data_IF_914270145397
#
_entry.id   IF_914270145397
#
_cell.length_a   1.000
_cell.length_b   1.000
_cell.length_c   1.000
_cell.angle_alpha   90.00
_cell.angle_beta   90.00
_cell.angle_gamma   90.00
#
_symmetry.space_group_name_H-M   'P 1'
#
loop_
_entity.id
_entity.type
_entity.pdbx_description
1 polymer ?
#
# COMPACT_ATOMS: atom_id res chain seq x y z
N UNK A 1 -10.46 -16.34 8.75
CA UNK A 1 -9.17 -14.95 9.14
C UNK A 1 -8.17 -15.55 8.59
N UNK A 2 -7.42 -17.01 8.73
CA UNK A 2 -5.69 -16.95 8.47
C UNK A 2 -5.75 -16.77 6.79
N UNK A 3 -6.87 -17.19 6.65
CA UNK A 3 -7.14 -17.34 4.98
C UNK A 3 -6.91 -16.27 4.54
N UNK A 4 -8.09 -15.23 4.74
CA UNK A 4 -8.25 -13.92 4.21
C UNK A 4 -6.71 -13.35 4.72
N UNK A 5 -6.01 -13.14 5.55
CA UNK A 5 -5.15 -12.92 5.61
C UNK A 5 -3.75 -12.82 4.90
N UNK A 6 -3.74 -14.60 4.53
CA UNK A 6 -2.68 -14.80 4.13
C UNK A 6 -3.45 -14.25 2.16
N UNK A 7 -4.21 -14.79 1.85
CA UNK A 7 -4.34 -14.11 0.79
C UNK A 7 -4.34 -12.19 0.36
N UNK A 8 -4.65 -11.73 1.50
CA UNK A 8 -4.41 -9.89 1.08
C UNK A 8 -2.54 -10.00 1.37
N UNK A 9 -2.28 -10.86 1.68
CA UNK A 9 -0.28 -10.57 1.53
C UNK A 9 0.03 -11.20 0.35
N UNK A 10 -0.91 -12.16 -0.42
CA UNK A 10 -0.57 -12.39 -1.54
C UNK A 10 -0.43 -11.10 -2.62
N UNK A 11 -1.94 -10.92 -2.21
CA UNK A 11 -2.12 -9.63 -3.18
C UNK A 11 -0.88 -8.48 -3.03
N UNK A 12 -0.51 -7.86 -1.66
CA UNK A 12 0.11 -7.16 -1.45
C UNK A 12 1.15 -6.78 -2.72
N UNK A 13 2.18 -8.14 -2.60
CA UNK A 13 2.82 -8.84 -2.95
C UNK A 13 3.50 -8.56 -4.48
N UNK A 14 2.06 -9.28 -5.21
CA UNK A 14 1.47 -8.93 -6.27
C UNK A 14 1.82 -7.57 -6.85
N UNK A 15 1.12 -7.00 -6.01
CA UNK A 15 1.13 -4.96 -6.06
C UNK A 15 2.45 -4.30 -5.69
N UNK A 16 3.08 -5.12 -5.45
CA UNK A 16 4.19 -4.58 -5.65
C UNK A 16 5.45 -4.60 -6.74
N UNK A 17 4.98 -4.99 -7.79
CA UNK A 17 5.61 -4.91 -9.18
C UNK A 17 4.73 -3.70 -10.08
N UNK A 18 3.48 -3.28 -9.86
CA UNK A 18 3.35 -2.49 -10.17
C UNK A 18 3.36 -0.79 -9.07
N UNK A 19 3.54 -1.11 -8.49
CA UNK A 19 3.75 0.18 -7.47
C UNK A 19 5.25 0.61 -7.26
N UNK A 20 6.48 -0.49 -7.77
CA UNK A 20 7.96 0.24 -8.14
C UNK A 20 7.65 0.63 -9.49
N UNK A 21 6.77 0.68 -10.24
CA UNK A 21 6.79 1.27 -11.73
C UNK A 21 6.28 2.82 -11.42
N UNK A 22 4.74 2.63 -10.68
CA UNK A 22 4.48 4.50 -9.72
C UNK A 22 5.23 5.37 -9.15
N UNK A 23 5.71 4.45 -8.46
CA UNK A 23 7.20 5.15 -7.63
C UNK A 23 7.98 5.37 -8.37
N UNK A 24 9.02 4.99 -9.35
CA UNK A 24 9.32 5.38 -10.34
C UNK A 24 9.21 6.71 -10.66
N UNK A 25 8.19 6.56 -11.38
CA UNK A 25 7.66 7.75 -11.93
C UNK A 25 7.34 8.72 -10.87
N UNK A 26 7.03 8.73 -10.06
CA UNK A 26 6.60 9.69 -8.64
C UNK A 26 8.07 10.57 -9.16
N UNK A 27 9.05 10.84 -9.32
CA UNK A 27 10.15 11.43 -9.40
C UNK A 27 10.05 12.49 -10.28
N UNK A 28 9.36 11.95 -11.18
CA UNK A 28 9.19 13.20 -12.39
C UNK A 28 8.38 14.11 -12.40
N UNK A 29 7.85 13.98 -10.76
CA UNK A 29 6.85 15.13 -10.51
C UNK A 29 7.69 16.15 -9.67
N UNK A 30 9.15 16.00 -9.73
CA UNK A 30 10.47 17.04 -9.30
C UNK A 30 10.95 17.37 -10.24
N UNK A 31 10.48 17.14 -11.52
CA UNK A 31 11.03 17.85 -12.67
C UNK A 31 9.65 19.65 -12.90
N UNK A 32 9.07 19.89 -12.07
CA UNK A 32 8.77 21.09 -12.05
C UNK A 32 9.28 21.33 -10.82
N UNK A 33 10.44 21.34 -10.07
CA UNK A 33 11.04 21.74 -8.63
C UNK A 33 10.79 21.21 -7.53
N UNK A 34 11.28 20.92 -6.32
CA UNK A 34 11.26 20.81 -5.33
C UNK A 34 10.20 21.76 -4.21
N UNK A 35 9.09 20.84 -4.09
CA UNK A 35 8.49 21.80 -3.76
C UNK A 35 7.60 20.76 -1.85
N UNK A 36 7.30 21.14 -1.08
CA UNK A 36 6.66 20.30 0.32
C UNK A 36 5.30 19.62 -0.25
N UNK A 37 4.74 19.76 -1.62
CA UNK A 37 3.98 19.01 -2.38
C UNK A 37 4.34 17.97 -3.12
N UNK A 38 5.58 18.08 -3.73
CA UNK A 38 5.95 17.06 -4.36
C UNK A 38 6.27 15.45 -3.87
N UNK A 39 7.05 16.53 -2.52
CA UNK A 39 7.51 15.59 -1.67
C UNK A 39 6.65 14.44 -1.10
N UNK A 40 5.36 15.10 -0.53
CA UNK A 40 4.24 14.13 -0.08
C UNK A 40 3.54 13.70 -1.05
N UNK A 41 3.60 13.83 -1.98
CA UNK A 41 3.26 13.23 -3.36
C UNK A 41 4.29 11.86 -3.13
N UNK A 42 5.36 11.94 -3.61
CA UNK A 42 6.25 11.02 -3.59
C UNK A 42 6.82 10.01 -2.37
N UNK A 43 6.39 10.63 -1.25
CA UNK A 43 6.65 10.07 0.17
C UNK A 43 5.61 9.27 0.37
N UNK A 44 4.29 9.73 0.30
CA UNK A 44 3.01 9.14 -0.29
C UNK A 44 3.01 7.94 -0.44
N UNK A 45 3.20 7.66 -2.31
CA UNK A 45 3.73 6.85 -2.69
C UNK A 45 4.47 5.41 -1.84
N UNK A 46 5.96 6.27 -1.69
CA UNK A 46 7.17 5.33 -0.69
C UNK A 46 6.40 4.59 0.03
N UNK A 47 5.02 5.27 0.94
CA UNK A 47 5.11 4.37 2.61
C UNK A 47 3.74 3.56 1.97
N UNK A 48 3.96 2.69 0.59
CA UNK A 48 3.34 1.38 0.68
C UNK A 48 4.26 0.23 1.27
N UNK A 49 5.09 -0.15 1.13
CA UNK A 49 5.97 -1.77 1.32
C UNK A 49 5.99 -1.55 3.10
N UNK A 50 5.95 -0.42 4.14
CA UNK A 50 5.92 0.26 5.16
C UNK A 50 4.69 -0.49 5.74
N UNK A 51 3.35 -0.05 4.96
CA UNK A 51 2.03 0.13 5.36
C UNK A 51 1.78 -1.56 5.22
N UNK A 52 2.37 -2.04 3.95
CA UNK A 52 2.40 -3.85 3.79
C UNK A 52 2.64 -4.68 4.87
N UNK A 53 3.79 -3.90 5.59
CA UNK A 53 4.90 -4.91 6.70
C UNK A 53 3.91 -4.53 7.89
N UNK A 54 3.60 -3.18 8.10
CA UNK A 54 2.90 -3.19 9.75
C UNK A 54 1.69 -3.54 9.45
N UNK A 55 0.73 -3.46 8.24
CA UNK A 55 -0.20 -4.36 8.07
C UNK A 55 -0.34 -5.89 8.55
N UNK A 56 0.86 -6.36 8.03
CA UNK A 56 0.55 -7.71 8.11
C UNK A 56 0.85 -8.38 9.21
N UNK A 57 1.84 -7.48 9.91
CA UNK A 57 2.31 -7.56 11.59
C UNK A 57 1.23 -7.71 12.12
N UNK A 58 0.41 -6.84 12.07
CA UNK A 58 -0.54 -6.28 13.29
C UNK A 58 -2.00 -6.90 12.97
N UNK A 59 -1.81 -7.86 11.48
CA UNK A 59 -3.00 -8.49 11.47
C UNK A 59 -2.76 -9.79 12.05
N UNK A 60 -1.63 -10.17 11.77
CA UNK A 60 -1.40 -11.40 12.52
C UNK A 60 -0.71 -11.62 14.11
N UNK A 61 -0.93 -10.54 14.82
CA UNK A 61 -0.56 -10.14 15.81
C UNK A 61 -2.29 -10.12 16.76
N UNK A 62 -3.28 -9.09 15.85
CA UNK A 62 -4.07 -9.19 16.32
C UNK A 62 -5.54 -10.53 16.25
N UNK A 63 -5.24 -11.16 14.92
CA UNK A 63 -6.30 -11.92 14.45
C UNK A 63 -6.60 -12.83 15.53
N UNK A 64 -5.95 -13.12 16.95
CA UNK A 64 -6.63 -14.28 18.08
C UNK A 64 -7.32 -13.37 19.23
N UNK A 65 -6.68 -12.24 19.10
CA UNK A 65 -7.43 -11.17 20.27
C UNK A 65 -8.82 -10.48 19.83
N UNK A 66 -8.43 -9.04 18.51
CA UNK A 66 -9.66 -8.73 18.47
C UNK A 66 -9.45 -8.98 16.61
N UNK A 67 -10.55 -9.61 15.93
CA UNK A 67 -10.73 -9.74 14.52
C UNK A 67 -11.18 -8.50 13.95
N UNK A 68 -11.56 -7.73 14.58
CA UNK A 68 -11.90 -6.45 13.84
C UNK A 68 -10.97 -5.73 13.53
N UNK A 69 -10.04 -5.14 15.04
CA UNK A 69 -9.03 -4.50 14.93
C UNK A 69 -7.64 -5.36 13.54
N UNK A 70 -7.84 -6.54 13.88
CA UNK A 70 -6.80 -7.07 12.90
C UNK A 70 -7.26 -7.21 11.14
N UNK A 71 -8.72 -7.05 11.15
CA UNK A 71 -8.93 -6.45 9.20
C UNK A 71 -8.36 -5.47 9.27
N UNK A 72 -9.31 -4.40 10.18
CA UNK A 72 -9.01 -2.78 10.00
C UNK A 72 -7.36 -2.80 9.62
N UNK A 73 -6.25 -2.79 9.87
CA UNK A 73 -4.93 -3.02 9.95
C UNK A 73 -4.48 -3.62 8.65
N UNK A 74 -5.46 -4.72 8.28
CA UNK A 74 -4.71 -5.42 7.17
C UNK A 74 -5.07 -4.87 6.05
N UNK A 75 -6.39 -4.22 6.04
CA UNK A 75 -6.45 -3.55 5.04
C UNK A 75 -6.38 -1.73 4.35
N UNK A 76 -5.50 -1.55 5.41
CA UNK A 76 -4.75 0.00 5.31
C UNK A 76 -3.91 -0.24 4.20
N UNK A 77 -3.10 -1.25 3.63
CA UNK A 77 -2.24 -1.32 2.23
C UNK A 77 -2.97 -1.55 1.34
N UNK A 78 -4.53 -1.75 1.14
CA UNK A 78 -5.54 -2.01 0.10
C UNK A 78 -5.45 -0.50 -0.21
N UNK A 79 -5.47 0.40 0.26
CA UNK A 79 -5.80 1.82 -0.38
C UNK A 79 -4.93 2.13 -1.21
N UNK A 80 -3.71 1.67 -1.09
CA UNK A 80 -2.92 1.57 -2.34
C UNK A 80 -2.98 0.70 -3.68
N UNK A 81 -3.51 -0.89 -2.87
CA UNK A 81 -4.04 -1.57 -4.02
C UNK A 81 -5.31 -0.79 -5.01
N UNK A 82 -6.63 -0.41 -4.18
CA UNK A 82 -7.28 0.25 -5.04
C UNK A 82 -6.58 1.40 -5.87
N UNK A 83 -6.02 2.26 -5.46
CA UNK A 83 -5.20 3.28 -6.36
C UNK A 83 -4.54 3.04 -7.63
N UNK A 84 -3.62 1.50 -7.55
CA UNK A 84 -3.04 1.26 -8.41
C UNK A 84 -4.06 0.66 -9.30
N UNK A 85 -4.99 -0.29 -9.29
CA UNK A 85 -6.41 -0.73 -10.12
C UNK A 85 -7.20 0.87 -10.86
N UNK A 86 -7.34 1.67 -9.83
CA UNK A 86 -8.03 2.67 -10.23
C UNK A 86 -7.21 3.30 -11.49
N UNK A 87 -5.84 3.90 -11.18
CA UNK A 87 -5.04 4.12 -12.28
C UNK A 87 -5.04 3.17 -13.70
N UNK A 88 -5.42 2.07 -13.22
CA UNK A 88 -5.04 1.13 -14.86
C UNK A 88 -6.39 0.82 -15.33
N UNK A 89 -7.60 1.24 -14.91
CA UNK A 89 -8.66 1.19 -15.28
C UNK A 89 -9.25 2.80 -15.75
N UNK A 90 -8.90 3.42 -15.47
CA UNK A 90 -9.04 5.18 -16.29
C UNK A 90 -7.98 6.20 -16.72
N UNK A 91 -6.70 4.91 -16.53
CA UNK A 91 -5.53 5.91 -17.68
C UNK A 91 -5.75 5.47 -18.65
#
# INVERSE_FOLDING_TARGET
MKIFLAISQIIYVISFLPWLLIFGMSFMSFDQGFSVWNLSFVGGIAIYPVAVLLGSILGWVLHKRNKRAAVIWNLVPMLWVVGIISLFLFA
#
